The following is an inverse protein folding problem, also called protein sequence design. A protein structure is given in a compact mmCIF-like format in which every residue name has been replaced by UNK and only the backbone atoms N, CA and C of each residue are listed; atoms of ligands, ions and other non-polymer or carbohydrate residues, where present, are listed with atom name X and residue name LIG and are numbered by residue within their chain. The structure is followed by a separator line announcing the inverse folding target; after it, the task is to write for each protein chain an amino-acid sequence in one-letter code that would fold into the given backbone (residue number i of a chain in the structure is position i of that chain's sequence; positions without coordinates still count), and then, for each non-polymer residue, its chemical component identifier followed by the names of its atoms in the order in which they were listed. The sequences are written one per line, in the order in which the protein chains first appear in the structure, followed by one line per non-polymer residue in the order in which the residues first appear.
data_IF_134134675458
#
_entry.id   IF_134134675458
#
_cell.length_a   1.000
_cell.length_b   1.000
_cell.length_c   1.000
_cell.angle_alpha   90.00
_cell.angle_beta   90.00
_cell.angle_gamma   90.00
#
_symmetry.space_group_name_H-M   'P 1'
#
loop_
_entity.id
_entity.type
_entity.pdbx_description
1 polymer ?
#
# COMPACT_ATOMS: atom_id res chain seq x y z
N UNK A 1 0.45 9.05 -8.25
CA UNK A 1 -0.88 8.52 -8.12
C UNK A 1 -1.96 10.15 -8.83
N UNK A 2 -2.68 9.40 -10.00
CA UNK A 2 -3.48 10.09 -10.84
C UNK A 2 -4.72 9.65 -11.21
N UNK A 3 -5.49 10.83 -11.59
CA UNK A 3 -7.24 10.51 -11.59
C UNK A 3 -7.80 10.28 -12.70
N UNK A 4 -8.67 9.12 -12.89
CA UNK A 4 -9.01 8.86 -14.21
C UNK A 4 -10.76 8.74 -13.53
N UNK A 5 -11.86 9.24 -14.42
CA UNK A 5 -13.23 9.18 -14.49
C UNK A 5 -13.86 8.50 -15.85
N UNK A 6 -14.87 7.68 -15.23
CA UNK A 6 -16.00 7.23 -16.36
C UNK A 6 -17.46 7.48 -15.51
N UNK A 7 -18.72 7.47 -16.47
CA UNK A 7 -19.64 6.81 -16.04
C UNK A 7 -20.59 5.69 -16.51
N UNK A 8 -19.60 4.93 -17.66
CA UNK A 8 -19.89 3.58 -18.31
C UNK A 8 -18.99 2.39 -18.11
N UNK A 9 -18.00 2.68 -17.30
CA UNK A 9 -16.95 1.39 -17.40
C UNK A 9 -16.21 1.18 -18.18
N UNK A 10 -16.42 2.16 -19.47
CA UNK A 10 -15.53 1.90 -21.08
C UNK A 10 -14.99 3.58 -21.34
N UNK A 11 -15.06 3.91 -21.04
CA UNK A 11 -14.39 5.78 -21.48
C UNK A 11 -14.50 5.83 -20.79
N UNK A 12 -12.83 6.17 -20.22
CA UNK A 12 -12.16 6.86 -19.17
C UNK A 12 -11.56 8.26 -19.70
N UNK A 13 -11.87 9.25 -18.63
CA UNK A 13 -11.45 10.73 -19.12
C UNK A 13 -10.05 10.92 -17.97
N UNK A 14 -9.07 10.96 -18.75
CA UNK A 14 -7.69 11.65 -17.48
C UNK A 14 -7.92 12.85 -17.24
N UNK A 15 -8.19 12.55 -15.73
CA UNK A 15 -8.00 14.18 -14.96
C UNK A 15 -6.16 14.36 -14.82
N UNK A 16 -5.80 15.29 -15.51
CA UNK A 16 -4.37 15.94 -15.40
C UNK A 16 -4.42 16.69 -14.38
N UNK A 17 -4.32 16.25 -12.80
CA UNK A 17 -4.38 15.98 -11.64
C UNK A 17 -3.71 14.79 -10.64
N UNK A 18 -2.27 15.72 -10.18
CA UNK A 18 -1.69 14.74 -9.24
C UNK A 18 -2.58 14.43 -7.87
N UNK A 19 -3.11 13.15 -7.54
CA UNK A 19 -3.78 12.80 -6.68
C UNK A 19 -3.41 12.71 -5.31
N UNK A 20 -1.74 11.66 -4.85
CA UNK A 20 -0.88 11.83 -4.36
C UNK A 20 0.19 11.50 -4.90
N UNK A 21 1.51 12.37 -4.17
CA UNK A 21 2.23 12.36 -4.57
C UNK A 21 3.83 11.95 -3.79
N UNK A 22 4.64 11.45 -4.28
CA UNK A 22 5.63 10.65 -3.46
C UNK A 22 6.68 11.98 -2.52
N UNK A 23 6.75 11.58 -1.30
CA UNK A 23 7.52 12.52 -0.41
C UNK A 23 8.75 12.21 0.12
N UNK A 24 10.02 13.00 -0.32
CA UNK A 24 10.96 12.58 -0.54
C UNK A 24 11.63 12.21 0.94
N UNK A 25 11.18 12.32 2.40
CA UNK A 25 11.51 11.70 3.44
C UNK A 25 10.91 11.04 4.42
N UNK A 26 9.54 10.67 3.59
CA UNK A 26 8.90 9.10 4.19
C UNK A 26 9.10 8.29 3.83
N UNK A 27 8.20 6.97 4.08
CA UNK A 27 7.97 5.75 3.76
C UNK A 27 7.72 5.35 1.89
N UNK A 28 7.02 7.02 1.61
CA UNK A 28 6.81 6.94 0.11
C UNK A 28 7.55 7.74 -0.76
N UNK A 29 8.69 7.58 -0.92
CA UNK A 29 9.53 8.32 -1.19
C UNK A 29 10.00 7.97 -2.59
N UNK A 30 10.04 6.81 -3.39
CA UNK A 30 9.92 6.23 -4.41
C UNK A 30 8.97 6.05 -5.12
N UNK A 31 7.41 5.34 -4.63
CA UNK A 31 6.79 5.46 -5.07
C UNK A 31 5.28 5.58 -4.25
N UNK A 32 4.29 5.84 -4.89
CA UNK A 32 2.91 6.16 -4.33
C UNK A 32 2.48 5.34 -5.80
N UNK A 33 1.40 3.84 -5.17
CA UNK A 33 0.86 2.89 -6.03
C UNK A 33 -0.75 2.88 -5.49
N UNK A 34 -1.54 2.76 -6.20
CA UNK A 34 -3.22 2.65 -5.86
C UNK A 34 -2.81 1.43 -4.76
N UNK A 35 -3.80 1.13 -4.56
CA UNK A 35 -3.83 -0.09 -3.65
C UNK A 35 -5.52 -0.51 -3.70
N UNK A 36 -6.15 -0.92 -2.46
CA UNK A 36 -7.45 -1.60 -2.95
C UNK A 36 -8.45 -0.40 -3.03
N UNK A 37 -10.14 -0.85 -3.51
CA UNK A 37 -10.85 0.37 -3.65
C UNK A 37 -11.22 1.04 -2.16
N UNK A 38 -11.64 2.35 -2.49
CA UNK A 38 -11.97 3.05 -1.17
C UNK A 38 -13.25 2.93 -0.02
N UNK A 39 -13.15 2.72 1.48
CA UNK A 39 -13.86 2.07 1.80
C UNK A 39 -14.45 3.21 2.60
N UNK A 40 -15.49 3.36 2.69
CA UNK A 40 -16.69 4.32 3.37
C UNK A 40 -16.45 4.11 4.68
N UNK A 41 -16.19 5.30 5.94
CA UNK A 41 -16.24 5.18 7.60
C UNK A 41 -17.49 5.95 7.86
N UNK A 42 -17.55 5.48 8.88
CA UNK A 42 -18.93 6.07 9.91
C UNK A 42 -18.78 7.59 10.25
N UNK A 43 -18.16 8.20 9.93
CA UNK A 43 -18.02 9.56 10.11
C UNK A 43 -18.60 10.58 8.52
N UNK A 44 -18.35 9.40 7.33
CA UNK A 44 -19.10 10.08 5.65
C UNK A 44 -17.21 10.12 5.23
N UNK A 45 -16.73 10.22 5.85
CA UNK A 45 -15.18 10.26 4.40
C UNK A 45 -14.95 8.69 4.25
N UNK A 46 -13.82 8.96 3.29
CA UNK A 46 -13.13 7.39 2.85
C UNK A 46 -11.80 7.19 3.60
N UNK A 47 -11.82 6.22 3.71
CA UNK A 47 -10.05 5.70 3.43
C UNK A 47 -9.58 4.97 2.52
N UNK A 48 -8.69 5.22 2.18
CA UNK A 48 -7.96 4.47 0.80
C UNK A 48 -6.78 4.45 1.39
N UNK A 49 -6.04 2.85 1.03
CA UNK A 49 -4.61 2.59 0.89
C UNK A 49 -4.04 2.64 0.08
N UNK A 50 -2.98 2.91 0.15
CA UNK A 50 -1.86 2.91 -1.24
C UNK A 50 -0.94 2.27 -1.03
N UNK A 51 -0.38 1.40 -1.82
CA UNK A 51 1.23 0.96 -1.89
C UNK A 51 2.16 2.20 -1.98
N UNK A 52 3.54 1.64 -1.74
CA UNK A 52 4.46 2.81 -1.26
C UNK A 52 5.59 2.11 -1.03
N UNK A 53 7.20 2.42 -1.75
CA UNK A 53 8.26 2.26 -1.91
C UNK A 53 9.12 3.56 -1.46
N UNK A 54 10.36 3.00 -0.34
CA UNK A 54 11.11 3.66 -0.36
C UNK A 54 12.19 3.14 -0.19
N UNK A 55 13.62 3.64 -0.89
CA UNK A 55 14.81 3.12 -1.43
C UNK A 55 15.35 2.81 0.67
N UNK A 56 16.11 1.29 0.54
CA UNK A 56 16.84 1.50 1.49
C UNK A 56 18.31 0.63 1.00
N UNK A 57 19.40 1.05 1.71
CA UNK A 57 20.57 0.24 1.52
C UNK A 57 20.45 -1.07 1.17
N UNK A 58 21.14 -1.73 0.25
CA UNK A 58 21.26 -3.33 0.10
C UNK A 58 22.28 -3.94 1.29
N UNK A 59 22.44 -4.86 1.93
CA UNK A 59 23.40 -5.51 2.38
C UNK A 59 23.95 -6.39 1.33
N UNK A 60 25.54 -5.68 1.28
CA UNK A 60 26.15 -6.84 -0.21
C UNK A 60 25.91 -8.39 0.64
N UNK A 61 25.77 -9.31 -0.63
CA UNK A 61 25.58 -10.28 -0.85
C UNK A 61 23.71 -10.81 -1.00
N UNK A 62 22.80 -9.71 -1.40
CA UNK A 62 21.58 -9.92 -1.45
C UNK A 62 21.86 -10.88 -3.10
N UNK A 63 21.05 -12.14 -3.27
CA UNK A 63 21.05 -13.33 -4.23
C UNK A 63 20.73 -12.43 -5.86
N UNK A 64 19.73 -11.37 -5.44
CA UNK A 64 18.96 -10.44 -6.09
C UNK A 64 19.17 -8.98 -6.61
N UNK A 65 20.28 -8.75 -7.85
CA UNK A 65 20.89 -7.38 -7.83
C UNK A 65 19.82 -6.21 -7.53
N UNK A 66 20.28 -4.86 -7.60
CA UNK A 66 19.17 -4.12 -7.70
C UNK A 66 17.94 -3.86 -6.73
N UNK A 67 17.40 -5.01 -5.96
CA UNK A 67 16.27 -4.67 -5.29
C UNK A 67 16.71 -3.70 -3.96
N UNK A 68 17.01 -2.62 -3.96
CA UNK A 68 17.18 -1.66 -2.55
C UNK A 68 15.49 -0.98 -2.44
N UNK A 69 14.21 -1.30 -2.86
CA UNK A 69 13.42 -1.21 -2.23
C UNK A 69 12.66 -1.84 -1.20
N UNK A 70 12.36 -1.04 -0.33
CA UNK A 70 10.81 -1.53 0.29
C UNK A 70 9.97 -1.45 0.48
N UNK A 71 8.66 -2.34 0.04
CA UNK A 71 7.54 -1.73 0.27
C UNK A 71 6.40 -1.96 1.12
N UNK A 72 5.65 -0.52 1.47
CA UNK A 72 5.21 -0.27 2.83
C UNK A 72 3.89 0.24 2.39
N UNK A 73 2.55 -0.40 3.18
CA UNK A 73 1.39 0.04 3.25
C UNK A 73 0.80 1.56 3.96
N UNK A 74 0.77 2.64 3.19
CA UNK A 74 -0.03 3.69 3.83
C UNK A 74 -1.11 4.08 3.61
N UNK A 75 -2.18 5.26 4.71
CA UNK A 75 -3.44 5.83 4.51
C UNK A 75 -3.49 6.88 3.60
N UNK A 76 -4.36 7.14 3.37
CA UNK A 76 -5.01 8.67 2.91
C UNK A 76 -6.74 8.61 3.76
N UNK A 77 -7.28 9.59 4.33
CA UNK A 77 -8.71 10.04 4.89
C UNK A 77 -8.57 10.85 3.19
N UNK A 78 -10.07 10.55 2.80
CA UNK A 78 -10.37 11.52 1.74
C UNK A 78 -12.21 12.26 2.07
N UNK A 79 -12.44 13.28 2.00
CA UNK A 79 -13.27 13.86 1.76
C UNK A 79 -14.59 13.20 1.39
N UNK A 80 -15.85 13.07 2.16
CA UNK A 80 -16.52 12.06 1.84
C UNK A 80 -17.84 12.91 0.80
N UNK A 81 -17.72 14.02 0.68
CA UNK A 81 -18.47 14.74 -0.66
C UNK A 81 -17.22 15.03 -1.70
N UNK A 82 -16.30 15.29 -1.42
CA UNK A 82 -15.39 15.36 -2.66
C UNK A 82 -14.18 14.51 -2.82
N UNK A 83 -13.85 13.31 -3.43
CA UNK A 83 -13.00 12.67 -3.06
C UNK A 83 -11.62 12.76 -3.56
N UNK A 84 -11.73 14.12 -3.98
CA UNK A 84 -10.26 14.43 -4.63
C UNK A 84 -9.74 15.58 -3.99
N UNK A 85 -10.31 15.59 -2.20
CA UNK A 85 -9.86 16.24 -1.57
C UNK A 85 -8.85 15.37 -0.38
N UNK A 86 -7.92 15.57 -0.06
CA UNK A 86 -7.19 14.41 0.46
C UNK A 86 -7.58 15.12 2.67
N UNK A 87 -8.15 14.60 3.42
CA UNK A 87 -7.95 15.65 4.44
C UNK A 87 -7.03 14.98 5.65
N UNK A 88 -6.52 13.84 5.39
CA UNK A 88 -5.42 13.27 6.18
C UNK A 88 -4.61 11.90 5.00
N UNK A 89 -3.37 12.19 5.54
CA UNK A 89 -2.37 11.08 5.06
C UNK A 89 -1.31 10.56 6.55
N UNK A 90 -1.24 9.48 6.15
CA UNK A 90 -0.12 8.70 7.54
C UNK A 90 1.05 9.41 7.08
N UNK A 91 1.98 9.44 8.09
CA UNK A 91 2.98 9.99 8.30
C UNK A 91 4.10 8.61 8.37
N UNK A 92 3.56 7.87 8.97
CA UNK A 92 4.37 5.94 8.94
C UNK A 92 3.30 5.42 8.01
N UNK A 93 3.79 4.31 8.21
CA UNK A 93 3.75 3.10 7.12
C UNK A 93 2.08 2.56 8.27
N UNK A 94 1.34 2.04 7.96
CA UNK A 94 0.72 0.91 8.70
C UNK A 94 0.93 -0.81 8.67
N UNK A 95 1.38 -0.83 7.46
CA UNK A 95 2.07 -1.79 7.08
C UNK A 95 3.67 -1.66 6.80
N UNK A 96 4.64 -3.13 6.94
CA UNK A 96 6.16 -2.83 6.79
C UNK A 96 6.59 -4.16 6.29
N UNK A 97 7.26 -5.07 5.84
CA UNK A 97 7.49 -6.04 6.29
C UNK A 97 8.56 -6.55 7.56
N UNK A 98 7.96 -7.28 7.85
CA UNK A 98 8.59 -7.62 9.64
C UNK A 98 8.18 -9.45 9.92
N UNK A 99 7.62 -10.19 8.49
CA UNK A 99 7.71 -11.28 8.91
C UNK A 99 8.90 -12.00 7.68
N UNK A 100 8.71 -13.08 7.89
CA UNK A 100 10.23 -13.93 7.40
C UNK A 100 9.58 -14.24 5.68
N UNK A 101 8.08 -14.39 5.41
CA UNK A 101 7.71 -14.48 4.10
C UNK A 101 7.13 -13.51 3.87
N UNK A 102 7.57 -12.17 4.13
CA UNK A 102 7.39 -10.65 3.30
C UNK A 102 8.68 -9.72 3.74
N UNK A 103 9.77 -10.12 4.01
CA UNK A 103 10.90 -9.95 3.67
C UNK A 103 11.95 -10.76 2.52
N UNK A 104 12.05 -12.03 2.73
CA UNK A 104 12.38 -13.04 1.55
C UNK A 104 14.18 -12.54 1.86
N UNK A 105 14.25 -12.05 2.30
CA UNK A 105 16.11 -11.42 2.76
C UNK A 105 16.82 -12.88 3.00
N UNK A 106 18.03 -12.44 2.65
CA UNK A 106 19.13 -13.72 3.07
C UNK A 106 18.84 -14.04 4.50
N UNK A 107 18.45 -13.71 5.90
CA UNK A 107 18.03 -14.18 6.79
C UNK A 107 17.39 -15.28 7.20
N UNK A 108 16.47 -15.35 5.62
CA UNK A 108 15.61 -16.43 5.87
C UNK A 108 16.17 -17.75 5.34
N UNK A 109 16.11 -18.99 6.31
CA UNK A 109 16.41 -20.26 5.77
C UNK A 109 15.26 -20.82 4.63
N UNK A 110 13.76 -20.42 4.36
CA UNK A 110 13.06 -20.71 3.65
C UNK A 110 12.94 -20.12 2.49
N UNK A 111 12.53 -18.71 2.67
CA UNK A 111 11.87 -17.56 1.88
C UNK A 111 13.09 -16.84 1.26
N UNK A 112 14.63 -16.82 1.31
CA UNK A 112 15.39 -15.96 0.83
C UNK A 112 15.40 -16.18 -1.02
N UNK A 113 15.17 -17.53 -1.45
CA UNK A 113 15.27 -17.96 -2.78
C UNK A 113 14.21 -18.80 -3.31
N UNK A 114 13.06 -18.15 -2.73
CA UNK A 114 11.73 -18.98 -2.83
C UNK A 114 10.71 -17.43 -3.34
N UNK A 115 10.92 -16.59 -2.22
CA UNK A 115 10.26 -14.99 -2.34
C UNK A 115 10.83 -14.19 -3.91
N UNK A 116 9.52 -13.85 -4.65
CA UNK A 116 9.87 -13.28 -6.13
C UNK A 116 10.65 -12.44 -5.53
N UNK A 117 9.99 -11.31 -4.93
CA UNK A 117 10.54 -9.56 -4.79
C UNK A 117 10.86 -9.66 -2.91
N UNK A 118 11.96 -9.41 -2.52
CA UNK A 118 12.33 -9.48 -0.83
C UNK A 118 11.74 -8.05 -0.80
N UNK A 119 11.18 -7.71 0.90
CA UNK A 119 10.89 -6.62 2.05
C UNK A 119 9.89 -6.18 0.66
N UNK A 120 8.52 -6.76 0.80
CA UNK A 120 7.25 -6.53 0.26
C UNK A 120 6.28 -7.00 0.75
N UNK A 121 5.23 -5.65 1.59
CA UNK A 121 4.03 -5.59 1.63
C UNK A 121 2.92 -5.29 0.40
N UNK A 122 2.37 -5.92 0.07
CA UNK A 122 1.57 -5.27 -1.46
C UNK A 122 -0.15 -5.56 -0.78
N UNK A 123 -1.00 -4.55 -0.74
CA UNK A 123 -2.22 -4.40 -0.48
C UNK A 123 -2.94 -4.46 -1.80
N UNK A 124 -4.43 -5.04 -1.71
CA UNK A 124 -4.87 -5.40 -3.33
C UNK A 124 -6.51 -5.83 -2.88
N UNK A 125 -7.05 -6.18 -1.98
CA UNK A 125 -8.15 -5.94 -1.66
C UNK A 125 -8.79 -6.00 -0.42
N UNK A 126 -9.55 -5.99 0.00
CA UNK A 126 -10.23 -5.78 1.79
C UNK A 126 -11.75 -5.52 1.36
N UNK A 127 -12.18 -6.16 2.45
CA UNK A 127 -13.44 -6.67 2.86
C UNK A 127 -14.16 -6.02 4.17
N UNK A 128 -14.99 -4.62 3.86
CA UNK A 128 -15.78 -4.23 5.91
C UNK A 128 -16.63 -5.73 6.51
N UNK A 129 -16.15 -5.57 7.32
CA UNK A 129 -16.37 -6.74 8.16
C UNK A 129 -17.48 -5.76 9.39
N UNK A 130 -17.12 -5.27 9.70
CA UNK A 130 -18.10 -4.40 10.88
C UNK A 130 -17.91 -3.01 10.54
N UNK A 131 -18.73 -1.71 11.33
CA UNK A 131 -18.37 -0.55 11.43
C UNK A 131 -16.98 -0.12 11.88
N UNK A 132 -16.18 0.73 10.63
CA UNK A 132 -14.73 1.00 10.48
C UNK A 132 -13.95 -0.34 10.99
N UNK A 133 -14.24 -1.90 10.55
CA UNK A 133 -13.11 -2.70 10.76
C UNK A 133 -13.65 -3.38 8.91
N UNK A 134 -12.19 -3.94 9.04
CA UNK A 134 -11.69 -4.53 7.57
C UNK A 134 -10.96 -5.68 7.50
N UNK A 135 -10.89 -6.56 6.75
CA UNK A 135 -10.17 -7.30 6.57
C UNK A 135 -9.40 -7.38 5.09
N UNK A 136 -7.95 -6.82 5.27
CA UNK A 136 -7.14 -6.80 3.72
C UNK A 136 -6.22 -8.14 3.89
N UNK A 137 -6.44 -8.25 3.00
CA UNK A 137 -5.64 -9.12 2.00
C UNK A 137 -3.92 -8.56 1.21
N UNK A 138 -3.36 -8.66 1.79
CA UNK A 138 -2.19 -8.43 1.25
C UNK A 138 -1.34 -9.56 0.53
N UNK A 139 -0.15 -9.36 -0.34
CA UNK A 139 1.32 -10.25 -0.86
C UNK A 139 2.48 -9.57 0.10
N UNK A 140 2.59 -10.66 0.46
CA UNK A 140 4.35 -11.01 0.71
C UNK A 140 5.28 -11.27 -0.03
N UNK A 141 6.28 -10.86 -0.59
CA UNK A 141 7.32 -10.94 -1.59
C UNK A 141 6.65 -11.35 -2.91
N UNK A 142 6.07 -10.72 -3.19
CA UNK A 142 5.50 -11.26 -4.97
C UNK A 142 4.96 -12.88 -4.73
N UNK A 143 4.82 -13.69 -3.61
CA UNK A 143 4.51 -14.68 -3.40
C UNK A 143 3.54 -15.39 -2.49
N UNK A 144 3.16 -14.53 -1.35
CA UNK A 144 2.42 -15.60 -0.30
C UNK A 144 1.48 -14.41 -0.12
N UNK A 145 -0.08 -15.25 0.02
CA UNK A 145 -0.78 -14.08 0.49
C UNK A 145 -1.11 -13.81 2.04
N UNK A 146 -1.20 -12.57 2.66
CA UNK A 146 -1.50 -12.38 4.16
C UNK A 146 -2.86 -11.87 4.30
N UNK A 147 -3.04 -11.56 5.44
CA UNK A 147 -4.55 -11.11 5.92
C UNK A 147 -4.32 -10.48 7.30
N UNK A 148 -4.75 -9.44 7.25
CA UNK A 148 -4.48 -8.30 8.59
C UNK A 148 -6.14 -7.93 8.64
N UNK A 149 -6.17 -7.49 9.96
CA UNK A 149 -7.48 -6.83 10.23
C UNK A 149 -7.20 -5.50 10.57
N UNK A 150 -7.97 -4.53 9.95
CA UNK A 150 -7.45 -3.05 9.92
C UNK A 150 -8.80 -2.46 10.32
N UNK A 151 -8.46 -1.69 11.80
CA UNK A 151 -9.94 -1.04 12.47
C UNK A 151 -9.08 0.46 12.60
N UNK A 152 -10.53 1.29 12.24
CA UNK A 152 -10.35 2.56 12.39
C UNK A 152 -11.17 3.26 13.71
N UNK A 153 -10.41 3.65 14.47
CA UNK A 153 -10.85 4.68 15.98
C UNK A 153 -10.63 5.91 15.52
N UNK A 154 -12.19 6.66 15.99
CA UNK A 154 -12.33 8.23 16.08
C UNK A 154 -12.26 8.71 17.65
#
# INVERSE_FOLDING_TARGET
LALAVTDDYLHYEYKNKTFIEIRSDYFDSELVEPGPEPQRLSDGNYLFLYNSARRLPLPNNHFKPDWDREYNLGWVIMDGNDPTKILARSERPILTPKLDWERCDFTSKKWARRGLTPRVVFAEGWKKIATNQFILWYQGCDTVTGIAKVIVEF
#
